data_IF_799128916441
#
_entry.id   IF_799128916441
#
_cell.length_a   1.000
_cell.length_b   1.000
_cell.length_c   1.000
_cell.angle_alpha   90.00
_cell.angle_beta   90.00
_cell.angle_gamma   90.00
#
_symmetry.space_group_name_H-M   'P 1'
#
loop_
_entity.id
_entity.type
_entity.pdbx_description
1 polymer ?
#
# COMPACT_ATOMS: atom_id res chain seq x y z
N UNK A 1 9.78 -11.09 14.09
CA UNK A 1 10.63 -9.64 13.36
C UNK A 1 10.03 -9.37 12.05
N UNK A 2 8.73 -8.63 12.03
CA UNK A 2 7.91 -8.81 10.94
C UNK A 2 7.28 -7.13 10.87
N UNK A 3 8.00 -6.17 11.00
CA UNK A 3 7.85 -4.77 10.70
C UNK A 3 8.02 -4.14 9.54
N UNK A 4 7.23 -3.86 8.81
CA UNK A 4 7.14 -3.06 7.25
C UNK A 4 6.92 -1.52 8.04
N UNK A 5 7.83 -0.59 7.27
CA UNK A 5 7.99 1.05 7.66
C UNK A 5 7.83 1.39 6.47
N UNK A 6 7.13 2.55 5.88
CA UNK A 6 7.06 3.01 5.01
C UNK A 6 6.70 4.26 4.74
N UNK A 7 7.72 5.11 4.46
CA UNK A 7 7.76 6.82 4.45
C UNK A 7 7.20 7.16 2.73
N UNK A 8 6.43 7.97 2.45
CA UNK A 8 5.88 8.32 1.45
C UNK A 8 6.24 9.82 1.61
N UNK A 9 6.38 10.53 0.36
CA UNK A 9 6.35 11.66 0.64
C UNK A 9 6.27 12.11 -1.13
N UNK A 10 5.00 12.79 -1.66
CA UNK A 10 4.26 12.99 -3.17
C UNK A 10 3.72 12.46 -3.70
N UNK A 11 3.70 11.85 -4.82
CA UNK A 11 2.51 10.92 -5.41
C UNK A 11 2.65 9.77 -5.28
N UNK A 12 3.62 9.46 -5.28
CA UNK A 12 4.44 7.78 -5.38
C UNK A 12 3.62 6.60 -4.61
N UNK A 13 3.03 5.38 -4.90
CA UNK A 13 2.26 4.90 -4.19
C UNK A 13 3.18 3.48 -3.82
N UNK A 14 2.98 2.84 -2.76
CA UNK A 14 3.07 1.17 -2.23
C UNK A 14 2.30 0.58 -1.94
N UNK A 15 1.81 -0.46 -2.58
CA UNK A 15 0.54 -1.84 -2.61
C UNK A 15 1.39 -2.70 -2.11
N UNK A 16 0.94 -3.64 -1.19
CA UNK A 16 0.82 -4.93 -0.77
C UNK A 16 0.65 -6.02 -1.45
N UNK A 17 1.21 -6.69 -1.84
CA UNK A 17 0.52 -8.37 -2.70
C UNK A 17 -0.01 -9.10 -1.58
N UNK A 18 -1.07 -9.74 -1.50
CA UNK A 18 -1.21 -10.92 0.12
C UNK A 18 -2.22 -11.60 -0.69
N UNK A 19 -2.00 -13.15 -0.41
CA UNK A 19 -2.48 -14.26 -0.72
C UNK A 19 -3.61 -14.28 0.32
N UNK A 20 -4.89 -13.99 -0.28
CA UNK A 20 -6.05 -14.17 0.64
C UNK A 20 -6.35 -15.85 0.87
N UNK A 21 -7.82 -16.15 1.63
CA UNK A 21 -8.09 -17.19 1.59
C UNK A 21 -8.13 -18.36 1.10
N UNK A 22 -8.92 -17.66 -0.24
CA UNK A 22 -9.09 -18.58 -1.53
C UNK A 22 -8.19 -19.06 -2.20
N UNK A 23 -6.48 -17.70 -1.76
CA UNK A 23 -5.13 -18.64 -2.61
C UNK A 23 -5.21 -16.90 -4.16
N UNK A 24 -6.27 -16.52 -3.93
CA UNK A 24 -5.97 -15.60 -5.13
C UNK A 24 -4.94 -14.16 -4.37
N UNK A 25 -4.32 -13.34 -5.11
CA UNK A 25 -3.35 -11.84 -4.68
C UNK A 25 -4.81 -11.06 -4.33
N UNK A 26 -4.72 -10.61 -3.46
CA UNK A 26 -5.46 -8.79 -3.57
C UNK A 26 -4.50 -8.15 -2.79
N UNK A 27 -4.56 -6.62 -3.46
CA UNK A 27 -3.84 -5.74 -3.15
C UNK A 27 -4.02 -5.13 -2.23
N UNK A 28 -3.11 -4.62 -1.39
CA UNK A 28 -3.27 -3.71 0.06
C UNK A 28 -2.65 -2.40 -0.02
N UNK A 29 -3.18 -1.56 -0.23
CA UNK A 29 -2.81 -0.37 -0.17
C UNK A 29 -2.01 0.42 1.22
N UNK A 30 -0.62 0.45 0.81
CA UNK A 30 0.05 0.82 1.86
C UNK A 30 0.37 2.83 2.58
N UNK A 31 0.26 3.16 1.22
CA UNK A 31 0.63 4.33 1.35
C UNK A 31 -0.51 5.51 0.80
N UNK A 32 -0.94 6.44 1.11
CA UNK A 32 -1.73 7.57 0.60
C UNK A 32 -0.80 8.60 -0.63
N UNK A 33 -1.54 8.82 -1.58
CA UNK A 33 -0.85 9.95 -2.61
C UNK A 33 -1.20 11.19 -2.30
N UNK A 34 -0.22 11.76 -1.93
CA UNK A 34 -0.36 13.18 -1.67
C UNK A 34 -0.49 14.34 -3.05
N UNK A 35 -1.51 13.75 -3.19
CA UNK A 35 -1.85 14.91 -4.28
C UNK A 35 -3.33 15.68 -3.86
N UNK A 36 -3.54 16.82 -4.33
CA UNK A 36 -4.31 18.27 -4.31
C UNK A 36 -5.75 17.70 -3.80
N UNK A 37 -6.40 16.71 -4.27
CA UNK A 37 -7.49 15.99 -4.54
C UNK A 37 -8.13 14.96 -4.26
N UNK A 38 -6.96 14.11 -3.51
CA UNK A 38 -7.45 13.08 -3.18
C UNK A 38 -6.87 13.24 -1.56
N UNK A 39 -8.16 12.08 -0.78
CA UNK A 39 -8.21 12.33 0.85
C UNK A 39 -6.71 11.54 1.03
#
# INVERSE_FOLDING_TARGET
>A
GDMIVLANVGDSRAVLGRTSEDGSIVAVQMTVDCKPNEP
#
